data_IF_308366480270
#
_entry.id   IF_308366480270
#
_cell.length_a   1.000
_cell.length_b   1.000
_cell.length_c   1.000
_cell.angle_alpha   90.00
_cell.angle_beta   90.00
_cell.angle_gamma   90.00
#
_symmetry.space_group_name_H-M   'P 1'
#
loop_
_entity.id
_entity.type
_entity.pdbx_description
1 polymer ?
#
# COMPACT_ATOMS: atom_id res chain seq x y z
N UNK A 1 -36.31 -24.12 1.31
CA UNK A 1 -35.51 -23.56 1.41
C UNK A 1 -34.44 -23.00 3.03
N UNK A 2 -33.75 -23.42 3.10
CA UNK A 2 -32.99 -23.13 3.95
C UNK A 2 -32.37 -21.58 4.30
N UNK A 3 -32.68 -21.08 5.28
CA UNK A 3 -31.97 -19.66 5.27
C UNK A 3 -30.65 -19.72 6.41
N UNK A 4 -30.00 -20.54 6.30
CA UNK A 4 -28.52 -21.36 6.93
C UNK A 4 -27.59 -20.80 5.82
N UNK A 5 -27.65 -20.14 4.59
CA UNK A 5 -26.85 -19.80 3.98
C UNK A 5 -26.99 -18.25 3.93
N UNK A 6 -27.97 -17.78 4.27
CA UNK A 6 -28.32 -16.11 3.92
C UNK A 6 -27.48 -15.37 5.28
N UNK A 7 -26.68 -14.63 5.13
CA UNK A 7 -26.24 -13.76 6.35
C UNK A 7 -27.52 -12.66 6.63
N UNK A 8 -27.67 -12.75 8.25
CA UNK A 8 -28.47 -11.26 8.55
C UNK A 8 -27.85 -9.98 7.77
N UNK A 9 -28.85 -9.03 7.93
CA UNK A 9 -28.59 -7.92 7.49
C UNK A 9 -27.41 -7.36 8.71
N UNK A 10 -27.30 -7.79 9.64
CA UNK A 10 -26.30 -6.86 10.63
C UNK A 10 -25.20 -7.87 10.56
N UNK A 11 -24.96 -9.20 10.13
CA UNK A 11 -24.01 -10.05 9.80
C UNK A 11 -23.49 -9.66 8.43
N UNK A 12 -24.31 -9.21 7.29
CA UNK A 12 -23.63 -8.70 6.23
C UNK A 12 -22.91 -7.09 6.28
N UNK A 13 -23.71 -6.41 7.02
CA UNK A 13 -22.62 -5.27 7.18
C UNK A 13 -21.30 -5.59 7.96
N UNK A 14 -21.33 -6.10 9.43
CA UNK A 14 -19.93 -6.43 9.69
C UNK A 14 -18.83 -7.39 8.67
N UNK A 15 -19.41 -8.23 7.66
CA UNK A 15 -18.79 -8.37 6.63
C UNK A 15 -18.20 -7.53 5.81
N UNK A 16 -19.11 -6.61 5.26
CA UNK A 16 -18.55 -5.87 4.30
C UNK A 16 -17.75 -5.14 5.01
N UNK A 17 -17.68 -4.53 6.16
CA UNK A 17 -16.78 -3.88 7.40
C UNK A 17 -15.87 -4.49 6.87
N UNK A 18 -15.58 -5.69 7.32
CA UNK A 18 -14.32 -6.46 7.23
C UNK A 18 -13.82 -6.82 6.11
N UNK A 19 -14.35 -6.64 5.31
CA UNK A 19 -13.43 -6.94 3.87
C UNK A 19 -13.32 -5.50 3.77
N UNK A 20 -13.77 -4.40 3.61
CA UNK A 20 -12.77 -3.32 3.58
C UNK A 20 -12.33 -2.91 4.31
N UNK A 21 -12.01 -3.06 5.23
CA UNK A 21 -10.60 -3.22 6.39
C UNK A 21 -9.54 -3.66 5.77
N UNK A 22 -10.14 -4.88 5.29
CA UNK A 22 -8.88 -5.90 4.89
C UNK A 22 -7.80 -5.07 3.49
N UNK A 23 -8.42 -5.01 2.52
CA UNK A 23 -8.70 -4.24 1.35
C UNK A 23 -7.75 -3.08 1.18
N UNK A 24 -6.51 -2.81 1.17
CA UNK A 24 -5.82 -1.58 0.29
C UNK A 24 -5.86 -1.18 -0.73
N UNK A 25 -6.06 0.16 -0.95
CA UNK A 25 -6.25 0.42 -2.67
C UNK A 25 -5.54 1.48 -3.14
N UNK A 26 -5.35 2.71 -2.02
CA UNK A 26 -4.11 3.14 -2.22
C UNK A 26 -4.04 4.24 -0.62
N UNK A 27 -2.74 4.74 -0.44
CA UNK A 27 -2.47 5.47 0.76
C UNK A 27 -1.91 6.62 0.39
N UNK A 28 -1.79 7.63 1.13
CA UNK A 28 -0.79 8.57 1.28
C UNK A 28 0.29 8.52 2.10
N UNK A 29 1.81 8.64 1.79
CA UNK A 29 2.45 7.96 3.05
C UNK A 29 3.52 9.25 2.37
N UNK A 30 4.76 8.84 3.41
CA UNK A 30 5.79 9.81 3.76
C UNK A 30 7.02 8.70 3.44
N UNK A 31 8.07 8.95 2.60
CA UNK A 31 9.86 7.92 2.35
C UNK A 31 10.00 8.19 3.65
N UNK A 32 10.24 7.27 4.48
CA UNK A 32 11.23 6.96 5.67
C UNK A 32 12.64 6.87 5.29
N UNK A 33 13.13 6.07 4.21
CA UNK A 33 14.63 5.67 3.12
C UNK A 33 14.00 5.48 1.65
N UNK A 34 15.23 5.44 1.30
CA UNK A 34 15.43 5.53 -0.17
C UNK A 34 16.55 4.41 -0.69
N UNK A 35 16.28 3.61 -1.23
CA UNK A 35 17.46 2.82 -1.61
C UNK A 35 17.49 2.96 -3.41
N UNK A 36 18.46 3.66 -3.64
CA UNK A 36 18.53 4.01 -5.18
C UNK A 36 19.17 3.27 -6.34
N UNK A 37 19.71 2.12 -5.50
CA UNK A 37 20.22 1.08 -6.00
C UNK A 37 19.00 -0.06 -6.73
N UNK A 38 18.22 0.19 -5.27
CA UNK A 38 16.96 -1.35 -5.89
C UNK A 38 15.97 -0.28 -6.38
N UNK A 39 16.00 0.89 -6.38
CA UNK A 39 14.80 2.23 -6.49
C UNK A 39 13.17 1.01 -5.37
N UNK A 40 13.66 0.86 -4.64
CA UNK A 40 12.44 0.71 -3.67
C UNK A 40 12.65 1.99 -2.77
N UNK A 41 11.37 2.11 -1.89
CA UNK A 41 11.72 2.74 -0.36
C UNK A 41 11.38 2.03 0.98
N UNK A 42 11.15 2.26 1.81
CA UNK A 42 10.56 2.21 3.04
C UNK A 42 9.68 3.33 3.14
N UNK A 43 8.39 3.41 3.59
CA UNK A 43 7.92 3.85 3.52
C UNK A 43 6.49 3.93 4.77
N UNK A 44 6.00 5.29 5.07
CA UNK A 44 4.91 5.07 6.52
C UNK A 44 3.91 5.67 5.78
N UNK A 45 2.74 4.81 5.85
CA UNK A 45 1.64 5.30 5.64
C UNK A 45 1.12 6.45 6.83
N UNK A 46 0.36 7.76 6.25
CA UNK A 46 -0.06 9.23 6.50
C UNK A 46 -0.98 9.29 7.29
N UNK A 47 -2.33 7.82 7.04
CA UNK A 47 -3.30 7.61 7.65
C UNK A 47 -3.55 7.41 8.55
N UNK A 48 -4.27 7.73 9.92
CA UNK A 48 -4.70 6.97 11.06
C UNK A 48 -5.88 6.96 11.29
N UNK A 49 -6.03 6.10 11.69
CA UNK A 49 -7.84 5.31 11.96
C UNK A 49 -7.60 5.36 13.33
N UNK A 50 -8.15 6.45 13.94
CA UNK A 50 -8.11 6.66 15.40
C UNK A 50 -6.95 6.60 16.28
N UNK A 51 -6.59 5.29 17.16
CA UNK A 51 -5.21 5.16 17.63
C UNK A 51 -4.35 4.57 16.94
N UNK A 52 -5.03 3.67 15.83
CA UNK A 52 -3.90 2.86 14.95
C UNK A 52 -3.38 3.60 13.73
N UNK A 53 -2.42 3.27 13.88
CA UNK A 53 -1.44 3.65 12.79
C UNK A 53 -0.85 2.56 12.54
N UNK A 54 -0.53 2.73 10.50
CA UNK A 54 -0.40 1.35 9.85
C UNK A 54 1.45 1.11 9.67
N UNK A 55 1.60 -0.26 9.71
CA UNK A 55 2.76 -0.63 9.71
C UNK A 55 3.58 0.57 8.66
N UNK A 56 4.96 0.16 9.06
CA UNK A 56 6.44 0.92 7.74
C UNK A 56 5.97 -0.31 6.84
N UNK A 57 6.21 0.02 5.47
CA UNK A 57 6.05 -0.49 4.67
C UNK A 57 7.57 -0.65 3.72
N UNK A 58 8.14 -1.75 3.72
CA UNK A 58 9.22 -1.91 3.19
C UNK A 58 9.29 -2.76 1.99
N UNK A 59 10.78 -2.22 1.14
CA UNK A 59 10.79 -2.83 -0.21
C UNK A 59 9.54 -2.48 -1.31
N UNK A 60 9.10 -0.74 -1.11
CA UNK A 60 8.09 -0.71 -1.85
C UNK A 60 8.72 0.18 -3.38
N UNK A 61 8.47 -0.62 -4.45
CA UNK A 61 8.74 -0.10 -5.60
C UNK A 61 8.72 1.59 -6.04
N UNK A 62 9.61 2.50 -6.27
CA UNK A 62 9.40 3.89 -6.31
C UNK A 62 8.95 3.65 -8.35
N UNK A 63 8.12 4.37 -8.24
CA UNK A 63 7.70 4.90 -10.10
C UNK A 63 8.85 6.17 -10.34
N UNK A 64 9.45 5.70 -11.29
CA UNK A 64 10.74 6.87 -11.55
C UNK A 64 11.83 6.45 -13.16
N UNK A 65 10.38 7.01 -13.87
CA UNK A 65 11.04 6.37 -15.27
C UNK A 65 11.61 7.20 -15.65
N UNK A 66 12.47 8.02 -14.96
CA UNK A 66 13.92 9.71 -15.04
C UNK A 66 14.33 9.65 -13.69
N UNK A 67 15.58 9.84 -13.48
CA UNK A 67 16.44 9.84 -12.25
C UNK A 67 15.66 11.25 -11.69
N UNK A 68 15.24 11.22 -10.25
CA UNK A 68 15.09 12.28 -9.41
C UNK A 68 15.25 11.79 -8.47
N UNK A 69 15.63 12.92 -7.65
CA UNK A 69 16.13 12.57 -5.55
C UNK A 69 14.90 12.53 -5.42
N UNK A 70 15.01 11.36 -4.06
CA UNK A 70 13.99 11.17 -3.22
C UNK A 70 14.64 11.04 -2.17
N UNK A 71 13.92 12.12 -0.51
CA UNK A 71 14.68 12.19 0.35
C UNK A 71 13.54 11.53 1.31
N UNK A 72 14.21 11.03 2.77
CA UNK A 72 13.36 11.20 3.44
C UNK A 72 12.02 12.26 3.94
N UNK A 73 11.33 12.11 4.47
CA UNK A 73 10.52 12.96 4.66
C UNK A 73 9.53 13.74 3.17
N UNK A 74 9.62 12.93 2.15
CA UNK A 74 9.21 13.39 0.81
C UNK A 74 7.69 12.68 1.39
N UNK A 75 6.43 13.38 0.30
CA UNK A 75 5.05 13.12 -0.05
C UNK A 75 4.99 12.03 -0.82
N UNK A 76 4.23 10.43 -0.47
CA UNK A 76 4.02 9.99 -1.75
C UNK A 76 2.48 8.95 -1.56
N UNK A 77 2.30 8.77 -3.12
CA UNK A 77 0.89 7.62 -2.70
C UNK A 77 1.68 6.41 -2.97
N UNK A 78 0.71 5.12 -2.14
CA UNK A 78 1.36 3.99 -2.54
C UNK A 78 -0.19 3.42 -2.97
N UNK A 79 0.02 2.72 -4.48
CA UNK A 79 -1.03 2.13 -4.85
C UNK A 79 -0.70 0.46 -4.26
N UNK A 80 -1.49 0.02 -4.17
CA UNK A 80 -1.68 -1.77 -3.81
C UNK A 80 -2.18 -2.57 -4.88
N UNK A 81 -1.22 -3.46 -5.85
CA UNK A 81 -1.88 -4.24 -6.58
C UNK A 81 -2.44 -5.29 -5.87
N UNK A 82 -3.60 -6.10 -7.04
CA UNK A 82 -5.04 -6.63 -6.99
C UNK A 82 -3.82 -7.96 -5.80
N UNK A 83 -3.35 -8.64 -6.40
CA UNK A 83 -2.67 -9.93 -6.12
C UNK A 83 -1.04 -9.59 -6.01
N UNK A 84 -0.87 -10.94 -4.78
CA UNK A 84 0.80 -10.78 -4.51
C UNK A 84 1.53 -10.62 -5.45
N UNK A 85 2.52 -9.49 -6.05
CA UNK A 85 3.74 -9.32 -6.83
C UNK A 85 5.10 -9.71 -6.45
N UNK A 86 5.10 -10.30 -5.34
CA UNK A 86 6.75 -10.80 -4.92
C UNK A 86 7.36 -11.86 -5.72
N UNK A 87 6.73 -12.55 -6.69
CA UNK A 87 7.10 -13.76 -7.53
C UNK A 87 7.38 -12.75 -8.87
N UNK A 88 6.98 -11.64 -9.05
CA UNK A 88 7.05 -10.93 -10.35
C UNK A 88 8.43 -10.16 -9.69
N UNK A 89 7.84 -9.54 -8.85
CA UNK A 89 8.79 -8.23 -8.14
C UNK A 89 10.52 -8.73 -8.37
N UNK A 90 10.37 -10.40 -7.67
CA UNK A 90 11.79 -11.20 -7.63
C UNK A 90 12.57 -11.47 -8.72
N UNK A 91 11.63 -11.70 -9.97
CA UNK A 91 12.18 -12.04 -11.32
C UNK A 91 12.02 -11.67 -12.72
N UNK A 92 11.03 -10.27 -12.75
CA UNK A 92 10.48 -8.95 -13.97
C UNK A 92 9.76 -10.42 -14.73
N UNK A 93 9.41 -11.46 -14.29
CA UNK A 93 8.75 -12.04 -15.29
C UNK A 93 7.46 -12.52 -14.56
N UNK A 94 6.35 -12.81 -16.00
CA UNK A 94 4.91 -13.02 -15.34
C UNK A 94 5.28 -14.70 -14.55
N UNK A 95 4.70 -14.14 -13.45
CA UNK A 95 5.01 -15.09 -12.19
C UNK A 95 3.00 -15.94 -12.04
N UNK A 96 3.16 -16.82 -11.36
CA UNK A 96 1.86 -17.03 -10.44
C UNK A 96 2.13 -16.26 -9.19
N UNK A 97 1.07 -16.07 -8.63
CA UNK A 97 0.98 -15.36 -6.90
C UNK A 97 1.94 -16.35 -6.27
N UNK A 98 2.67 -16.21 -5.05
CA UNK A 98 3.28 -16.89 -3.95
C UNK A 98 2.33 -17.08 -3.17
N UNK A 99 1.38 -16.10 -2.92
CA UNK A 99 -0.04 -15.93 -1.64
C UNK A 99 -1.13 -15.81 -2.25
N UNK A 100 -2.32 -15.84 -2.09
CA UNK A 100 -3.76 -15.86 -1.82
C UNK A 100 -3.95 -14.40 -1.54
N UNK A 101 -3.08 -13.54 -1.15
CA UNK A 101 -3.33 -12.11 -0.62
C UNK A 101 -3.87 -11.29 -1.56
N UNK A 102 -4.69 -10.33 -1.24
CA UNK A 102 -5.44 -9.55 -1.97
C UNK A 102 -4.87 -7.54 -1.57
N UNK A 103 -4.86 -7.51 -2.72
CA UNK A 103 -4.54 -5.47 -2.64
C UNK A 103 -4.19 -5.28 -0.73
N UNK A 104 -3.39 -5.96 -0.56
CA UNK A 104 -2.38 -5.86 0.51
C UNK A 104 -1.11 -5.09 0.83
N UNK A 105 -1.25 -4.59 1.97
CA UNK A 105 0.08 -3.67 2.18
C UNK A 105 1.32 -4.06 1.71
N UNK A 106 1.57 -5.47 1.24
CA UNK A 106 2.71 -6.09 0.72
C UNK A 106 3.03 -5.57 -0.26
N UNK A 107 1.78 -5.35 -1.37
CA UNK A 107 2.30 -5.62 -2.92
C UNK A 107 1.42 -4.01 -3.29
N UNK A 108 2.80 -2.74 -2.44
CA UNK A 108 2.54 -1.40 -2.98
C UNK A 108 3.57 -1.25 -3.73
N UNK A 109 3.13 -0.15 -4.55
CA UNK A 109 3.92 0.43 -5.67
C UNK A 109 3.88 2.21 -5.22
N UNK A 110 4.94 2.70 -5.17
CA UNK A 110 5.18 4.51 -4.88
C UNK A 110 4.98 5.43 -5.76
N UNK A 111 4.59 6.46 -5.70
CA UNK A 111 4.52 8.08 -6.83
C UNK A 111 4.96 9.00 -5.84
N UNK A 112 5.99 9.24 -6.23
CA UNK A 112 6.53 9.99 -5.12
C UNK A 112 6.17 11.86 -5.97
N UNK A 113 6.54 13.01 -5.53
CA UNK A 113 6.25 14.20 -5.74
C UNK A 113 5.43 15.07 -5.66
N UNK A 114 4.50 14.68 -4.66
CA UNK A 114 3.44 15.39 -3.58
C UNK A 114 3.70 16.29 -3.02
N UNK A 115 2.93 17.19 -2.98
CA UNK A 115 3.58 18.79 -2.04
C UNK A 115 2.52 18.82 -1.38
N UNK A 116 2.05 18.94 0.20
CA UNK A 116 1.33 19.03 0.56
C UNK A 116 1.03 20.49 0.95
N UNK A 117 -0.31 21.02 1.96
CA UNK A 117 -0.06 22.09 1.96
C UNK A 117 0.49 22.78 2.99
N UNK A 118 1.54 21.97 3.70
CA UNK A 118 1.67 22.50 4.76
C UNK A 118 2.94 23.31 4.28
N UNK A 119 3.01 24.43 5.22
CA UNK A 119 4.50 25.41 4.49
C UNK A 119 5.75 24.37 5.18
N UNK A 120 6.50 25.08 3.99
CA UNK A 120 8.15 24.00 4.44
C UNK A 120 8.83 25.05 5.96
N UNK A 121 9.00 24.12 7.00
CA UNK A 121 9.66 24.55 7.71
C UNK A 121 10.94 25.10 7.23
N UNK A 122 11.45 25.96 7.45
CA UNK A 122 12.79 26.49 6.93
C UNK A 122 13.50 26.89 7.94
#
# INVERSE_FOLDING_TARGET
MSDKNFLSPDEREALKKEIFSSLHCALPGTVVSFDADRQTAVIQPAVKLGSMTFPLLADVPVFMPISFEVNPGDACLVVFADLDIDAWFDTGMPQEPRSARRQSLSDGFAFVGFKTRQPDTI
#
